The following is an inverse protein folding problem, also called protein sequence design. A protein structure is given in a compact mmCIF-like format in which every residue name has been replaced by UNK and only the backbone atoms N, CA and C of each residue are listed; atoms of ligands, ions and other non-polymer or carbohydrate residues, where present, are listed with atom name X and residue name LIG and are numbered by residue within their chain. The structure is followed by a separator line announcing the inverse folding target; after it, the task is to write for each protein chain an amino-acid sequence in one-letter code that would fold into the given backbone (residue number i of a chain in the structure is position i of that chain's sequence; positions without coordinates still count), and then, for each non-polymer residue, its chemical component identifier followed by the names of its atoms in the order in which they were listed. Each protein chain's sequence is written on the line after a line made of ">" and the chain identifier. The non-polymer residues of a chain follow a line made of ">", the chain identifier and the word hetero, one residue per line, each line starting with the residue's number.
data_IF_602509792259
#
_entry.id   IF_602509792259
#
_cell.length_a   1.000
_cell.length_b   1.000
_cell.length_c   1.000
_cell.angle_alpha   90.00
_cell.angle_beta   90.00
_cell.angle_gamma   90.00
#
_symmetry.space_group_name_H-M   'P 1'
#
loop_
_entity.id
_entity.type
_entity.pdbx_description
1 polymer ?
#
# COMPACT_ATOMS: atom_id res chain seq x y z
N UNK A 1 -20.66 -10.68 0.77
CA UNK A 1 -20.38 -8.82 0.10
C UNK A 1 -19.41 -9.10 -1.39
N UNK A 2 -19.68 -9.20 -2.16
CA UNK A 2 -19.04 -8.80 -3.57
C UNK A 2 -17.69 -7.54 -3.04
N UNK A 3 -16.55 -8.24 -3.07
CA UNK A 3 -15.84 -7.38 -3.07
C UNK A 3 -15.34 -6.27 -4.29
N UNK A 4 -16.18 -5.75 -4.72
CA UNK A 4 -16.35 -5.46 -6.14
C UNK A 4 -17.08 -4.35 -6.10
N UNK A 5 -16.51 -2.98 -6.58
CA UNK A 5 -16.59 -1.60 -6.64
C UNK A 5 -18.31 -1.37 -6.76
N UNK A 6 -19.29 -0.63 -5.92
CA UNK A 6 -20.44 -0.83 -6.40
C UNK A 6 -20.20 -0.17 -7.77
N UNK A 7 -21.57 -0.32 -8.52
CA UNK A 7 -21.83 0.24 -9.94
C UNK A 7 -22.22 2.09 -9.84
N UNK A 8 -22.45 2.69 -8.78
CA UNK A 8 -22.31 4.11 -8.61
C UNK A 8 -20.81 4.57 -8.22
N UNK A 9 -19.95 3.60 -8.68
CA UNK A 9 -18.67 4.22 -8.84
C UNK A 9 -18.07 4.44 -10.75
N UNK A 10 -18.58 3.67 -11.19
CA UNK A 10 -18.80 3.47 -12.44
C UNK A 10 -19.18 4.75 -13.15
N UNK A 11 -20.07 5.42 -12.73
CA UNK A 11 -20.97 6.59 -12.76
C UNK A 11 -19.69 7.67 -12.38
N UNK A 12 -18.93 7.60 -12.09
CA UNK A 12 -17.66 8.56 -11.16
C UNK A 12 -16.63 8.89 -12.08
N UNK A 13 -16.28 7.62 -12.34
CA UNK A 13 -14.92 7.04 -13.19
C UNK A 13 -15.35 5.75 -13.72
N UNK A 14 -14.64 6.11 -15.00
CA UNK A 14 -14.91 4.68 -15.92
C UNK A 14 -14.43 3.50 -15.17
N UNK A 15 -13.43 3.28 -14.60
CA UNK A 15 -12.38 2.32 -13.93
C UNK A 15 -13.84 1.74 -12.99
N UNK A 16 -14.32 1.87 -12.35
CA UNK A 16 -15.30 1.97 -11.12
C UNK A 16 -14.39 1.32 -10.09
N UNK A 17 -13.62 1.89 -9.86
CA UNK A 17 -12.74 1.19 -8.23
C UNK A 17 -12.35 2.37 -7.92
N UNK A 18 -12.24 2.09 -6.17
CA UNK A 18 -11.71 2.69 -5.24
C UNK A 18 -10.30 2.79 -5.38
N UNK A 19 -9.58 3.99 -5.10
CA UNK A 19 -10.18 5.32 -4.67
C UNK A 19 -10.36 6.32 -5.64
N UNK A 20 -10.92 7.31 -5.43
CA UNK A 20 -11.28 8.30 -6.18
C UNK A 20 -11.82 9.31 -5.39
N UNK A 21 -11.21 10.61 -5.76
CA UNK A 21 -11.39 11.75 -5.08
C UNK A 21 -12.10 12.82 -6.61
N UNK A 22 -13.26 13.40 -5.84
CA UNK A 22 -14.08 14.23 -6.57
C UNK A 22 -13.73 15.91 -6.19
N UNK A 23 -13.13 16.97 -6.60
CA UNK A 23 -12.58 18.65 -6.27
C UNK A 23 -13.11 19.41 -7.00
N UNK A 24 -14.61 19.89 -6.97
CA UNK A 24 -15.24 20.76 -8.19
C UNK A 24 -15.87 19.48 -8.99
N UNK A 25 -15.23 19.96 -9.96
CA UNK A 25 -15.66 19.54 -11.69
C UNK A 25 -14.52 18.24 -11.88
N UNK A 26 -13.36 18.33 -10.96
CA UNK A 26 -12.38 17.98 -11.42
C UNK A 26 -12.53 16.07 -10.50
N UNK A 27 -12.59 15.16 -11.51
CA UNK A 27 -12.30 13.90 -11.22
C UNK A 27 -10.67 13.58 -10.76
N UNK A 28 -10.22 12.96 -10.39
CA UNK A 28 -9.16 11.84 -9.62
C UNK A 28 -9.16 10.68 -9.39
N UNK A 29 -8.71 9.84 -10.21
CA UNK A 29 -8.72 8.16 -9.56
C UNK A 29 -7.00 7.67 -9.85
N UNK A 30 -6.59 6.63 -9.56
CA UNK A 30 -5.52 5.75 -8.88
C UNK A 30 -4.73 6.64 -7.92
N UNK A 31 -4.86 6.00 -6.79
CA UNK A 31 -3.62 6.60 -5.37
C UNK A 31 -2.86 7.31 -5.82
N UNK A 32 -1.26 6.91 -6.62
CA UNK A 32 -0.59 7.17 -7.14
C UNK A 32 -0.98 9.22 -7.22
N UNK A 33 -1.91 9.57 -8.32
CA UNK A 33 -2.36 10.07 -8.94
C UNK A 33 -3.01 11.09 -7.73
N UNK A 34 -4.21 10.88 -6.77
CA UNK A 34 -4.53 11.43 -6.18
C UNK A 34 -3.50 11.83 -5.15
N UNK A 35 -2.88 11.11 -4.75
CA UNK A 35 -1.96 11.56 -3.99
C UNK A 35 -0.94 12.88 -4.39
N UNK A 36 -1.06 12.68 -5.60
CA UNK A 36 0.54 13.81 -6.08
C UNK A 36 -0.50 15.14 -6.30
N UNK A 37 -1.96 14.94 -6.70
CA UNK A 37 -3.10 16.14 -6.91
C UNK A 37 -3.44 16.64 -5.61
N UNK A 38 -3.33 15.64 -4.66
CA UNK A 38 -3.78 16.57 -3.12
C UNK A 38 -2.78 17.59 -2.68
N UNK A 39 -1.40 16.82 -2.92
CA UNK A 39 0.17 17.71 -2.49
C UNK A 39 0.03 19.10 -3.29
N UNK A 40 -0.36 18.66 -4.80
CA UNK A 40 -0.28 19.86 -5.91
C UNK A 40 -1.04 21.09 -5.52
N UNK A 41 -2.06 20.68 -5.16
CA UNK A 41 -3.31 21.47 -5.10
C UNK A 41 -3.68 22.31 -3.55
N UNK A 42 -3.44 21.49 -2.17
CA UNK A 42 -3.47 21.78 -0.88
C UNK A 42 -1.91 21.73 -0.66
N UNK A 43 -0.84 21.36 -1.04
CA UNK A 43 0.40 21.23 0.04
C UNK A 43 1.08 22.64 0.35
N UNK A 44 0.40 23.06 -0.40
CA UNK A 44 1.13 25.41 -0.01
C UNK A 44 0.77 25.42 1.02
N UNK A 45 -0.60 24.89 1.36
CA UNK A 45 -1.71 25.65 2.39
C UNK A 45 -1.48 24.53 3.75
N UNK A 46 -0.51 23.66 3.47
CA UNK A 46 -0.38 22.30 4.75
C UNK A 46 0.49 22.94 5.69
N UNK A 47 0.32 22.39 7.26
CA UNK A 47 0.90 22.68 8.37
C UNK A 47 2.38 22.31 8.23
N UNK A 48 3.16 23.46 8.51
CA UNK A 48 4.93 23.30 8.24
C UNK A 48 5.13 21.76 8.82
N UNK A 49 4.81 20.91 9.37
CA UNK A 49 4.93 19.24 9.39
C UNK A 49 5.46 18.52 7.96
N UNK A 50 3.99 18.83 7.04
CA UNK A 50 3.76 18.45 5.49
C UNK A 50 5.03 19.92 4.68
N UNK A 51 5.40 20.21 4.78
CA UNK A 51 6.66 20.85 4.07
C UNK A 51 7.22 20.50 3.24
N UNK A 52 7.59 19.00 3.63
CA UNK A 52 8.22 18.38 2.49
C UNK A 52 7.42 16.87 2.21
N UNK A 53 6.28 17.88 1.72
CA UNK A 53 5.13 16.51 1.32
C UNK A 53 5.87 16.24 -0.27
N UNK A 54 6.74 17.11 -1.12
CA UNK A 54 7.16 17.24 -2.51
C UNK A 54 8.25 17.64 -2.20
N UNK A 55 9.63 16.48 -2.05
CA UNK A 55 11.05 17.24 -1.71
C UNK A 55 11.26 17.74 -3.16
N UNK A 56 12.22 18.89 -2.94
CA UNK A 56 12.46 19.83 -4.39
C UNK A 56 12.84 18.61 -5.27
N UNK A 57 12.76 19.00 -6.46
CA UNK A 57 13.26 18.57 -8.07
C UNK A 57 14.58 18.68 -7.90
N UNK A 58 15.20 17.35 -8.49
CA UNK A 58 16.97 17.02 -8.66
C UNK A 58 17.42 16.81 -7.54
N UNK A 59 16.87 16.45 -6.42
CA UNK A 59 17.35 16.30 -5.30
C UNK A 59 17.57 14.98 -5.02
N UNK A 60 18.49 13.95 -4.49
CA UNK A 60 18.30 12.80 -4.06
C UNK A 60 16.79 12.22 -3.54
N UNK A 61 16.30 12.75 -2.59
CA UNK A 61 14.92 12.55 -1.73
C UNK A 61 13.96 12.72 -2.42
N UNK A 62 14.54 13.68 -3.81
CA UNK A 62 12.51 13.59 -4.57
C UNK A 62 12.75 12.51 -5.66
N UNK A 63 14.17 11.80 -5.56
CA UNK A 63 14.63 10.71 -6.66
C UNK A 63 13.79 9.48 -5.45
N UNK A 64 14.38 9.35 -4.66
CA UNK A 64 13.72 8.72 -3.39
C UNK A 64 12.11 8.29 -3.09
N UNK A 65 11.74 9.62 -3.48
CA UNK A 65 10.36 9.73 -2.90
C UNK A 65 9.44 8.86 -4.28
N UNK A 66 9.75 9.95 -5.70
CA UNK A 66 8.91 9.03 -7.01
C UNK A 66 9.24 7.98 -7.15
N UNK A 67 10.69 7.47 -6.63
CA UNK A 67 10.86 5.60 -6.66
C UNK A 67 9.53 5.06 -5.97
N UNK A 68 9.90 5.52 -4.57
CA UNK A 68 8.50 4.91 -4.02
C UNK A 68 6.86 4.96 -3.97
N UNK A 69 7.09 5.53 -4.76
CA UNK A 69 5.76 6.30 -5.02
C UNK A 69 5.15 5.29 -6.48
N UNK A 70 6.20 4.67 -7.10
CA UNK A 70 6.00 3.94 -8.23
C UNK A 70 5.87 2.17 -7.43
N UNK A 71 7.31 2.30 -6.39
CA UNK A 71 7.65 0.80 -6.16
C UNK A 71 6.45 0.27 -5.51
N UNK A 72 5.37 1.31 -4.45
CA UNK A 72 4.07 0.43 -4.63
C UNK A 72 3.51 -0.09 -5.23
N UNK A 73 2.94 0.54 -6.09
CA UNK A 73 1.98 0.01 -7.10
C UNK A 73 2.58 -0.83 -8.09
N UNK A 74 3.94 -0.73 -8.63
CA UNK A 74 4.41 -1.37 -9.74
C UNK A 74 4.89 -2.72 -9.11
N UNK A 75 5.06 -2.91 -7.54
CA UNK A 75 6.48 -4.45 -7.68
C UNK A 75 5.35 -4.81 -6.58
N UNK A 76 5.40 -4.02 -5.30
CA UNK A 76 5.30 -4.50 -4.11
C UNK A 76 3.66 -4.82 -3.86
N UNK A 77 2.48 -3.96 -4.37
CA UNK A 77 1.65 -4.32 -4.08
C UNK A 77 1.25 -5.73 -5.50
N UNK A 78 1.83 -5.61 -6.32
CA UNK A 78 1.28 -6.87 -7.40
C UNK A 78 1.65 -7.90 -6.37
N UNK A 79 2.88 -8.86 -5.82
CA UNK A 79 3.38 -9.93 -5.11
C UNK A 79 2.04 -10.09 -4.17
N UNK A 80 1.77 -8.76 -3.30
CA UNK A 80 0.96 -9.05 -2.00
C UNK A 80 -0.37 -9.50 -2.48
N UNK A 81 -0.82 -9.12 -3.80
CA UNK A 81 -2.34 -9.20 -4.67
C UNK A 81 -2.33 -10.69 -5.14
N UNK A 82 -0.76 -11.13 -5.51
CA UNK A 82 -1.18 -12.45 -6.04
C UNK A 82 -0.95 -13.42 -4.87
N UNK A 83 -0.61 -12.97 -3.86
CA UNK A 83 -0.59 -13.34 -2.71
C UNK A 83 -1.81 -13.68 -1.83
N UNK A 84 -2.61 -13.02 -1.90
CA UNK A 84 -4.20 -12.90 -1.59
C UNK A 84 -4.90 -13.51 -2.23
N UNK A 85 -5.02 -13.69 -3.20
CA UNK A 85 -5.06 -14.38 -4.61
C UNK A 85 -5.08 -16.31 -4.04
N UNK A 86 -4.10 -16.40 -4.56
CA UNK A 86 -3.20 -17.66 -4.26
C UNK A 86 -3.79 -18.28 -2.77
N UNK A 87 -3.81 -17.33 -1.50
CA UNK A 87 -4.22 -17.94 -0.03
C UNK A 87 -5.89 -18.08 0.10
N UNK A 88 -6.91 -17.14 -1.16
CA UNK A 88 -8.16 -16.84 -1.14
C UNK A 88 -8.61 -18.29 -2.10
N UNK A 89 -7.90 -18.85 -3.10
CA UNK A 89 -8.17 -19.75 -3.85
C UNK A 89 -8.66 -21.06 -3.53
N UNK A 90 -8.13 -21.89 -2.64
CA UNK A 90 -8.29 -22.71 -1.73
C UNK A 90 -9.55 -22.78 -0.74
N UNK A 91 -9.29 -21.31 -0.41
CA UNK A 91 -10.96 -21.63 0.53
C UNK A 91 -12.58 -21.28 -0.16
N UNK A 92 -12.31 -20.96 -1.52
CA UNK A 92 -13.53 -20.95 -2.12
C UNK A 92 -14.38 -22.28 -2.16
N UNK A 93 -15.76 -22.44 -2.39
CA UNK A 93 -16.13 -23.25 -2.24
C UNK A 93 -15.80 -24.39 -3.35
N UNK A 94 -15.62 -25.44 -3.66
CA UNK A 94 -15.28 -26.66 -4.41
C UNK A 94 -15.26 -27.79 -4.30
N UNK A 95 -15.48 -29.00 -5.09
CA UNK A 95 -15.84 -30.10 -5.18
C UNK A 95 -14.83 -30.65 -4.29
N UNK A 96 -14.81 -31.67 -3.34
CA UNK A 96 -13.81 -32.17 -2.63
C UNK A 96 -13.11 -33.04 -3.19
N UNK A 97 -13.00 -33.63 -4.24
CA UNK A 97 -12.20 -34.11 -5.02
C UNK A 97 -10.93 -33.07 -5.55
N UNK A 98 -11.82 -32.10 -5.83
CA UNK A 98 -10.58 -30.81 -6.79
C UNK A 98 -9.78 -30.32 -5.48
N UNK A 99 -10.48 -30.23 -4.48
CA UNK A 99 -9.79 -29.51 -3.29
C UNK A 99 -8.52 -29.77 -2.85
N UNK A 100 -7.85 -31.41 -2.76
CA UNK A 100 -6.42 -31.23 -2.82
C UNK A 100 -5.02 -30.74 -3.68
N UNK A 101 -6.05 -30.89 -5.38
CA UNK A 101 -5.32 -30.55 -5.65
C UNK A 101 -5.26 -28.77 -6.29
N UNK A 102 -6.15 -28.37 -6.43
CA UNK A 102 -6.24 -27.06 -6.23
C UNK A 102 -4.93 -26.69 -5.10
N UNK A 103 -5.08 -27.17 -3.53
CA UNK A 103 -4.33 -26.49 -2.56
C UNK A 103 -2.58 -27.12 -2.93
N UNK A 104 -2.62 -28.28 -3.53
CA UNK A 104 -1.14 -28.70 -3.75
C UNK A 104 -0.30 -27.96 -4.54
N UNK A 105 -1.29 -27.08 -6.21
CA UNK A 105 -0.92 -26.17 -7.27
C UNK A 105 -0.69 -24.86 -6.11
N UNK A 106 -1.47 -24.60 -5.66
CA UNK A 106 -1.44 -23.15 -5.02
C UNK A 106 -0.29 -23.17 -4.13
N UNK A 107 -0.36 -24.15 -3.48
CA UNK A 107 1.14 -24.08 -2.10
C UNK A 107 2.37 -24.23 -3.13
N UNK A 108 2.46 -25.10 -4.12
CA UNK A 108 3.91 -24.92 -5.18
C UNK A 108 3.81 -23.48 -5.53
N UNK A 109 2.75 -22.90 -6.09
CA UNK A 109 3.13 -21.63 -6.85
C UNK A 109 3.65 -20.80 -5.67
N UNK A 110 3.00 -20.68 -4.47
CA UNK A 110 3.52 -19.96 -3.21
C UNK A 110 4.90 -19.64 -3.25
N UNK A 111 4.98 -21.35 -2.57
CA UNK A 111 6.36 -21.93 -2.23
C UNK A 111 7.64 -20.91 -2.95
N UNK A 112 7.23 -21.38 -4.38
CA UNK A 112 8.29 -21.50 -5.38
C UNK A 112 8.68 -19.86 -5.87
N UNK A 113 7.39 -19.22 -5.95
CA UNK A 113 7.18 -17.70 -6.54
C UNK A 113 6.92 -16.63 -5.31
N UNK A 114 6.05 -16.77 -5.20
CA UNK A 114 5.38 -15.67 -4.18
C UNK A 114 5.79 -15.43 -3.04
N UNK A 115 6.34 -16.02 -1.77
CA UNK A 115 7.43 -16.10 -0.97
C UNK A 115 8.36 -15.53 -1.10
N UNK A 116 9.38 -16.15 -2.03
CA UNK A 116 10.41 -15.23 -2.21
C UNK A 116 10.42 -13.90 -2.73
N UNK A 117 9.70 -13.76 -3.29
CA UNK A 117 9.65 -11.82 -3.83
C UNK A 117 8.70 -11.37 -2.98
N UNK A 118 8.03 -12.12 -2.05
CA UNK A 118 7.65 -10.52 -0.77
C UNK A 118 8.55 -10.98 0.18
N UNK A 119 9.37 -11.88 0.61
CA UNK A 119 10.35 -12.04 1.09
C UNK A 119 11.69 -10.97 0.97
N UNK A 120 12.07 -11.19 -0.15
CA UNK A 120 13.17 -9.93 -0.93
C UNK A 120 12.49 -8.52 -0.45
N UNK A 121 11.03 -8.30 -0.98
CA UNK A 121 10.75 -6.97 -0.87
C UNK A 121 10.81 -6.70 0.52
N UNK A 122 10.37 -7.29 1.78
CA UNK A 122 10.45 -7.40 3.02
C UNK A 122 11.75 -7.03 3.20
N UNK A 123 12.47 -7.77 3.01
CA UNK A 123 14.54 -7.37 3.47
C UNK A 123 14.71 -6.15 2.73
N UNK A 124 14.44 -5.44 1.79
CA UNK A 124 14.74 -4.50 0.87
C UNK A 124 14.04 -3.09 2.10
N UNK A 125 13.06 -3.46 1.96
CA UNK A 125 12.31 -2.31 2.57
C UNK A 125 12.68 -1.93 3.80
N UNK A 126 12.80 -3.11 5.07
CA UNK A 126 13.46 -3.28 6.41
C UNK A 126 14.56 -2.73 6.28
N UNK A 127 15.49 -2.94 5.45
CA UNK A 127 16.73 -2.57 5.04
C UNK A 127 17.11 -1.30 4.73
N UNK A 128 15.73 -0.69 3.91
CA UNK A 128 15.62 1.16 3.58
C UNK A 128 15.54 1.81 4.89
N UNK A 129 14.55 1.09 5.59
CA UNK A 129 14.45 1.72 7.34
C UNK A 129 15.29 1.27 8.07
N UNK A 130 16.31 0.95 7.63
CA UNK A 130 17.11 1.13 8.97
C UNK A 130 18.13 2.24 8.55
N UNK A 131 18.17 3.17 7.78
CA UNK A 131 19.05 4.06 7.29
C UNK A 131 18.39 5.13 7.03
N UNK A 132 16.98 5.33 6.56
CA UNK A 132 15.65 6.09 6.83
C UNK A 132 14.71 6.55 7.86
N UNK A 133 14.14 7.44 8.32
CA UNK A 133 13.38 7.50 9.42
C UNK A 133 12.04 7.59 8.16
N UNK A 134 11.79 8.10 7.39
CA UNK A 134 11.20 8.21 6.20
C UNK A 134 11.50 7.63 4.75
N UNK A 135 10.50 7.05 3.79
CA UNK A 135 10.84 6.66 2.58
C UNK A 135 11.74 7.39 1.85
N UNK A 136 11.90 8.87 2.05
CA UNK A 136 12.71 9.76 0.96
C UNK A 136 13.44 10.65 1.99
N UNK A 137 13.99 10.17 2.81
CA UNK A 137 14.91 10.99 4.12
C UNK A 137 14.37 11.00 5.33
N UNK A 138 14.35 12.39 5.61
CA UNK A 138 14.20 12.56 7.18
C UNK A 138 12.51 13.35 7.57
N UNK A 139 12.21 13.63 6.21
CA UNK A 139 10.75 14.20 6.44
C UNK A 139 10.09 13.91 6.04
N UNK A 140 8.84 13.51 6.45
CA UNK A 140 7.46 12.63 6.07
C UNK A 140 7.59 13.49 4.42
N UNK A 141 7.12 12.69 2.99
CA UNK A 141 6.70 12.74 2.18
C UNK A 141 5.27 12.18 1.50
N UNK A 142 4.94 12.34 0.35
CA UNK A 142 3.81 11.59 -0.78
C UNK A 142 4.22 10.16 -0.39
N UNK A 143 5.77 9.88 -0.64
CA UNK A 143 6.02 8.65 -0.99
C UNK A 143 5.53 7.84 0.67
N UNK A 144 5.55 8.11 1.41
CA UNK A 144 5.46 7.54 2.93
C UNK A 144 3.39 7.13 3.02
N UNK A 145 2.53 8.12 2.41
CA UNK A 145 1.45 8.18 2.16
C UNK A 145 0.70 6.72 0.64
N UNK A 146 1.64 7.34 0.17
CA UNK A 146 1.30 5.45 -0.70
C UNK A 146 1.99 4.48 -0.37
N UNK A 147 3.23 4.03 0.34
CA UNK A 147 3.60 3.18 1.09
C UNK A 147 2.87 2.55 2.04
N UNK A 148 2.21 3.63 3.09
CA UNK A 148 1.80 3.48 4.34
C UNK A 148 0.89 2.01 4.31
N UNK A 149 0.13 2.12 3.22
CA UNK A 149 -1.26 0.81 2.91
C UNK A 149 -0.29 -0.24 2.25
N UNK A 150 0.87 -0.43 1.60
CA UNK A 150 1.89 -1.17 1.32
C UNK A 150 2.12 -1.99 2.34
N UNK A 151 2.96 -1.42 3.46
CA UNK A 151 3.71 -1.97 4.18
C UNK A 151 2.61 -2.28 5.42
N UNK A 152 1.06 -1.97 5.61
CA UNK A 152 0.31 -2.70 6.37
C UNK A 152 0.38 -3.95 5.36
N UNK A 153 -0.05 -4.03 4.58
CA UNK A 153 -0.34 -4.94 3.56
C UNK A 153 0.65 -6.05 3.19
N UNK A 154 1.77 -5.63 3.61
CA UNK A 154 3.17 -6.53 3.62
C UNK A 154 3.22 -6.71 4.53
N UNK A 155 3.38 -6.36 6.29
CA UNK A 155 3.52 -6.99 7.24
C UNK A 155 2.43 -7.87 7.98
N UNK A 156 1.24 -7.90 7.31
CA UNK A 156 -0.36 -8.86 7.47
C UNK A 156 -0.13 -10.01 6.17
N UNK A 157 0.77 -9.86 5.33
CA UNK A 157 0.78 -10.89 4.98
C UNK A 157 2.38 -11.69 4.44
N UNK A 158 3.28 -10.76 5.21
CA UNK A 158 4.58 -10.97 5.12
C UNK A 158 4.85 -12.39 6.12
N UNK A 159 4.52 -12.57 7.08
CA UNK A 159 4.17 -13.99 8.28
C UNK A 159 4.69 -13.47 9.63
N UNK A 160 5.56 -13.47 10.12
CA UNK A 160 5.84 -12.77 11.68
C UNK A 160 7.03 -11.53 11.23
N UNK A 161 6.10 -10.69 12.02
CA UNK A 161 6.27 -9.34 11.65
C UNK A 161 7.92 -9.13 12.55
N UNK A 162 7.93 -10.09 13.45
CA UNK A 162 9.23 -9.92 14.37
C UNK A 162 10.52 -9.71 13.74
N UNK A 163 10.30 -10.28 13.00
CA UNK A 163 11.85 -10.35 11.08
C UNK A 163 11.79 -8.95 11.22
N UNK A 164 10.82 -8.14 11.11
CA UNK A 164 10.88 -6.73 10.78
C UNK A 164 10.91 -5.92 11.07
N UNK A 165 11.97 -5.41 12.18
CA UNK A 165 11.68 -4.22 13.20
C UNK A 165 11.77 -3.32 12.75
N UNK A 166 12.13 -2.42 11.58
CA UNK A 166 11.96 -1.28 11.27
C UNK A 166 11.13 -0.87 10.46
N UNK A 167 10.63 -2.21 10.17
CA UNK A 167 9.00 -1.65 8.73
C UNK A 167 7.96 -1.59 10.46
N UNK A 168 7.99 -2.36 11.62
CA UNK A 168 7.26 -2.54 12.09
C UNK A 168 6.96 -1.14 12.84
N UNK A 169 8.36 -0.79 13.37
CA UNK A 169 8.68 0.84 13.68
C UNK A 169 7.98 1.93 13.05
N UNK A 170 8.28 1.78 11.68
CA UNK A 170 7.66 2.87 10.83
C UNK A 170 6.03 2.97 10.51
N UNK A 171 5.53 1.44 10.63
CA UNK A 171 4.22 1.48 10.96
C UNK A 171 3.11 1.86 12.20
N UNK A 172 4.50 1.93 12.98
CA UNK A 172 4.09 2.65 14.59
C UNK A 172 3.77 3.88 14.67
N UNK A 173 5.45 4.43 13.77
CA UNK A 173 5.08 5.71 13.61
C UNK A 173 3.62 6.65 12.87
N UNK A 174 3.57 5.83 12.06
CA UNK A 174 2.61 5.97 10.85
C UNK A 174 0.97 6.35 12.11
N UNK A 175 0.87 5.24 12.25
CA UNK A 175 -0.43 5.37 13.45
C UNK A 175 -0.46 6.33 14.58
N UNK A 176 0.37 6.39 15.08
CA UNK A 176 0.53 7.47 16.26
C UNK A 176 0.20 8.79 15.66
N UNK A 177 0.83 9.32 14.41
CA UNK A 177 -0.05 10.87 13.12
C UNK A 177 -1.48 10.78 13.86
N UNK A 178 -1.59 12.34 14.34
CA UNK A 178 -2.86 12.45 14.72
C UNK A 178 -3.94 12.59 13.71
N UNK A 179 -3.33 13.02 12.49
CA UNK A 179 -3.87 12.53 10.95
C UNK A 179 -4.14 10.98 10.84
N UNK A 180 -3.67 10.08 11.07
CA UNK A 180 -3.79 8.88 11.05
C UNK A 180 -5.07 8.13 11.82
N UNK A 181 -5.02 8.72 13.16
CA UNK A 181 -6.30 8.36 13.87
C UNK A 181 -7.59 8.78 13.21
N UNK A 182 -7.46 10.50 12.94
CA UNK A 182 -8.75 10.98 12.29
C UNK A 182 -8.91 10.44 11.35
N UNK A 183 -8.15 9.58 10.49
CA UNK A 183 -8.61 9.11 9.07
C UNK A 183 -9.52 7.69 9.70
N UNK A 184 -8.84 6.95 10.63
CA UNK A 184 -9.48 5.90 10.81
C UNK A 184 -10.59 6.25 11.60
N UNK A 185 -10.98 7.08 12.25
CA UNK A 185 -12.32 7.52 12.82
C UNK A 185 -13.41 8.00 11.73
N UNK A 186 -13.20 8.58 10.70
CA UNK A 186 -13.47 8.82 9.56
C UNK A 186 -13.87 7.51 8.62
N UNK A 187 -13.31 6.84 7.97
CA UNK A 187 -12.64 5.94 7.01
C UNK A 187 -13.14 4.46 7.79
N UNK A 188 -13.09 4.17 8.95
CA UNK A 188 -13.59 2.56 9.76
C UNK A 188 -11.52 2.42 9.71
N UNK A 189 -11.06 1.17 10.81
CA UNK A 189 -10.41 0.31 10.77
C UNK A 189 -9.96 -0.08 9.52
N UNK A 190 -8.53 -0.11 9.25
CA UNK A 190 -7.43 -0.91 8.13
C UNK A 190 -8.00 -2.18 8.62
N UNK A 191 -8.62 -3.01 7.55
CA UNK A 191 -9.04 -3.85 8.09
C UNK A 191 -7.85 -4.91 6.64
N UNK A 192 -7.40 -5.40 7.49
CA UNK A 192 -6.06 -6.44 6.84
C UNK A 192 -6.21 -8.06 6.95
N UNK A 193 -7.62 -8.50 6.43
CA UNK A 193 -7.90 -9.81 6.91
C UNK A 193 -8.12 -10.21 5.69
N UNK A 194 -7.18 -11.42 5.22
CA UNK A 194 -7.49 -12.21 4.21
C UNK A 194 -8.38 -13.32 4.21
#
# INVERSE_FOLDING_TARGET
>A
MSRLAPAALKQIHPLGKSPVVTDDDTVVAESGAIIEYLVERFGAQAPAELAQLEPARGTPEHRECRFWMHYAEGSLMNWLVMKLVFDTIPRQPMPFFVRPIARALCSKVQQKLIHPNVQTALVFIDGHLVKNRWFAGEHLSMADFQMSFAVEAALARGGDESQWPHLVAYRQRMQERPAYQRALDKGGPVLMQA
#
